data_IF_078605411182
#
_entry.id   IF_078605411182
#
_cell.length_a   1.000
_cell.length_b   1.000
_cell.length_c   1.000
_cell.angle_alpha   90.00
_cell.angle_beta   90.00
_cell.angle_gamma   90.00
#
_symmetry.space_group_name_H-M   'P 1'
#
loop_
_entity.id
_entity.type
_entity.pdbx_description
1 polymer ?
#
# COMPACT_ATOMS: atom_id res chain seq x y z
N UNK A 1 -11.26 -0.44 4.12
CA UNK A 1 -9.68 1.16 4.48
C UNK A 1 -8.09 0.24 4.77
N UNK A 2 -7.79 -0.18 3.80
CA UNK A 2 -6.10 -0.37 3.65
C UNK A 2 -4.85 0.08 3.91
N UNK A 3 -4.58 0.25 5.39
CA UNK A 3 -3.52 0.78 5.68
C UNK A 3 -2.38 0.63 5.72
N UNK A 4 -0.99 0.91 5.34
CA UNK A 4 0.13 1.11 4.59
C UNK A 4 1.02 2.28 5.48
N UNK A 5 1.81 1.40 5.84
CA UNK A 5 2.96 2.39 7.21
C UNK A 5 3.84 2.95 6.57
N UNK A 6 3.98 4.07 6.85
CA UNK A 6 5.84 4.43 6.93
C UNK A 6 6.77 4.03 7.27
N UNK A 7 7.63 5.19 7.54
CA UNK A 7 9.18 4.82 8.27
C UNK A 7 10.25 4.52 7.19
N UNK A 8 10.30 4.92 5.79
CA UNK A 8 11.30 5.43 5.01
C UNK A 8 11.61 3.88 4.25
N UNK A 9 10.29 2.95 4.50
CA UNK A 9 10.82 1.58 3.74
C UNK A 9 11.89 0.67 4.46
N UNK A 10 12.12 1.41 5.53
CA UNK A 10 13.10 0.55 6.62
C UNK A 10 12.95 0.16 7.26
N UNK A 11 11.96 1.11 8.59
CA UNK A 11 11.68 0.50 9.74
C UNK A 11 9.82 0.72 9.64
N UNK A 12 9.51 0.29 10.69
CA UNK A 12 7.79 0.23 10.80
C UNK A 12 6.98 -0.84 11.49
N UNK A 13 5.68 -1.02 11.39
CA UNK A 13 4.85 -2.11 11.74
C UNK A 13 3.24 -1.69 11.66
N UNK A 14 2.46 -2.04 11.30
CA UNK A 14 1.21 -2.54 11.00
C UNK A 14 0.44 -2.16 12.41
N UNK A 15 1.49 -3.12 13.38
CA UNK A 15 0.84 -2.80 14.86
C UNK A 15 0.98 -1.20 15.37
N UNK A 16 2.02 -0.47 15.03
CA UNK A 16 2.76 0.51 15.41
C UNK A 16 1.62 1.44 16.04
N UNK A 17 -0.07 1.84 15.03
CA UNK A 17 -1.23 2.55 15.56
C UNK A 17 -2.19 1.86 15.97
N UNK A 18 -3.26 2.12 16.68
CA UNK A 18 -4.57 1.49 16.88
C UNK A 18 -5.39 2.13 16.04
N UNK A 19 -5.91 1.00 15.26
CA UNK A 19 -7.25 1.77 14.22
C UNK A 19 -8.47 1.22 14.69
N UNK A 20 -8.58 0.77 15.82
CA UNK A 20 -9.77 0.51 16.45
C UNK A 20 -10.63 1.79 16.59
N UNK A 21 -10.81 2.94 16.63
CA UNK A 21 -10.83 4.08 16.68
C UNK A 21 -11.77 4.49 15.48
N UNK A 22 -10.93 4.37 14.04
CA UNK A 22 -11.90 4.63 13.00
C UNK A 22 -11.96 3.47 12.57
N UNK A 23 -12.45 2.86 13.20
CA UNK A 23 -13.57 1.30 12.45
C UNK A 23 -14.54 1.53 12.78
N UNK A 24 -14.27 1.78 14.55
CA UNK A 24 -16.00 2.02 15.54
C UNK A 24 -16.57 3.13 15.12
N UNK A 25 -15.95 4.26 14.67
CA UNK A 25 -16.54 5.69 14.45
C UNK A 25 -16.86 6.00 12.99
N UNK A 26 -15.53 5.54 11.93
CA UNK A 26 -16.49 5.09 10.70
C UNK A 26 -17.22 4.26 10.11
N UNK A 27 -17.81 3.62 10.75
CA UNK A 27 -18.63 2.54 10.30
C UNK A 27 -17.69 1.36 9.64
N UNK A 28 -16.74 1.38 9.37
CA UNK A 28 -15.68 0.67 8.25
C UNK A 28 -14.57 -0.40 8.50
N UNK A 29 -14.80 -1.28 7.68
CA UNK A 29 -13.73 -2.42 8.05
C UNK A 29 -12.36 -1.74 8.08
N UNK A 30 -11.08 -1.94 8.99
CA UNK A 30 -9.71 -1.50 8.49
C UNK A 30 -8.83 -2.96 8.55
N UNK A 31 -8.43 -2.33 7.73
CA UNK A 31 -6.99 -3.54 7.57
C UNK A 31 -5.43 -3.00 7.64
N UNK A 32 -4.77 -3.28 8.68
CA UNK A 32 -3.21 -2.88 8.63
C UNK A 32 -2.38 -4.05 8.17
N UNK A 33 -1.61 -3.87 7.05
CA UNK A 33 -1.03 -4.43 6.48
C UNK A 33 1.09 -4.25 6.49
N UNK A 34 1.84 -5.50 6.53
CA UNK A 34 2.60 -6.09 6.30
C UNK A 34 2.98 -5.84 5.37
N UNK A 35 4.53 -5.34 5.26
CA UNK A 35 5.53 -5.66 3.62
C UNK A 35 6.74 -5.59 3.76
N UNK A 36 7.48 -5.93 3.30
CA UNK A 36 9.19 -6.34 3.53
C UNK A 36 9.80 -4.79 3.42
N UNK A 37 10.70 -4.80 4.38
CA UNK A 37 11.66 -3.67 4.64
C UNK A 37 13.11 -3.68 4.37
N UNK A 38 13.31 -2.40 3.93
CA UNK A 38 15.28 -2.39 3.64
C UNK A 38 15.21 -2.70 2.91
N UNK A 39 16.69 -4.29 3.06
CA UNK A 39 17.48 -5.03 1.98
C UNK A 39 16.33 -6.11 1.55
N UNK A 40 15.42 -6.65 2.59
CA UNK A 40 14.74 -7.46 2.11
C UNK A 40 13.66 -6.94 1.05
N UNK A 41 13.26 -5.65 0.97
CA UNK A 41 11.80 -5.69 0.90
C UNK A 41 12.65 -4.58 -0.75
N UNK A 42 13.79 -4.24 -0.96
CA UNK A 42 14.09 -3.08 -2.02
C UNK A 42 15.47 -3.35 -2.63
N UNK A 43 15.94 -4.57 -1.96
CA UNK A 43 17.24 -5.02 -3.21
C UNK A 43 17.21 -5.05 -4.90
N UNK A 44 17.91 -4.47 -4.96
CA UNK A 44 17.54 -4.54 -7.26
C UNK A 44 19.01 -4.86 -7.11
N UNK A 45 19.22 -5.41 -8.10
CA UNK A 45 20.75 -5.79 -8.80
C UNK A 45 20.20 -4.97 -10.21
N UNK A 46 19.01 -4.67 -10.55
CA UNK A 46 19.00 -3.89 -12.05
C UNK A 46 18.89 -4.97 -13.23
N UNK A 47 18.69 -6.13 -13.22
CA UNK A 47 18.07 -7.18 -13.71
C UNK A 47 17.43 -8.32 -13.22
N UNK A 48 17.19 -9.44 -13.93
CA UNK A 48 15.87 -10.34 -13.34
C UNK A 48 16.62 -11.06 -12.37
N UNK A 49 17.48 -10.83 -11.57
CA UNK A 49 18.08 -12.00 -10.74
C UNK A 49 17.72 -11.55 -9.59
N UNK A 50 17.90 -9.88 -9.44
CA UNK A 50 17.10 -9.33 -8.42
C UNK A 50 16.45 -7.84 -8.90
N UNK A 51 15.07 -8.07 -9.13
CA UNK A 51 14.50 -7.15 -10.14
C UNK A 51 14.21 -6.08 -9.03
N UNK A 52 13.81 -6.68 -7.54
CA UNK A 52 13.58 -5.45 -6.33
C UNK A 52 11.94 -5.20 -6.39
N UNK A 53 11.96 -3.81 -5.84
CA UNK A 53 10.38 -3.72 -5.51
C UNK A 53 9.13 -4.80 -4.64
N UNK A 54 10.09 -5.70 -4.04
CA UNK A 54 9.44 -6.74 -3.45
C UNK A 54 8.35 -6.27 -2.44
N UNK A 55 8.74 -5.13 -1.53
CA UNK A 55 8.27 -4.48 -0.48
C UNK A 55 6.45 -3.87 -0.89
N UNK A 56 7.15 -3.40 -2.64
CA UNK A 56 5.57 -3.18 -3.31
C UNK A 56 4.66 -4.57 -3.67
N UNK A 57 5.34 -5.26 -4.06
CA UNK A 57 4.66 -6.89 -4.49
C UNK A 57 3.98 -7.17 -3.29
N UNK A 58 4.60 -7.03 -2.25
CA UNK A 58 3.75 -7.89 -0.75
C UNK A 58 2.61 -6.97 -0.63
N UNK A 59 2.45 -5.75 -0.75
CA UNK A 59 1.18 -4.94 -0.98
C UNK A 59 0.19 -5.04 -1.78
N UNK A 60 0.74 -5.76 -3.30
CA UNK A 60 -0.27 -5.89 -4.07
C UNK A 60 -0.34 -7.44 -3.52
N UNK A 61 0.03 -8.16 -3.07
CA UNK A 61 -0.61 -9.51 -2.60
C UNK A 61 -1.82 -9.50 -1.74
N UNK A 62 -1.19 -8.51 -0.64
CA UNK A 62 -2.23 -8.07 0.63
C UNK A 62 -3.35 -7.50 -0.18
N UNK A 63 -3.26 -6.76 -1.16
CA UNK A 63 -4.58 -6.11 -1.48
C UNK A 63 -5.59 -7.00 -2.51
N UNK A 64 -4.63 -8.13 -3.04
CA UNK A 64 -5.11 -9.58 -3.84
C UNK A 64 -5.85 -10.06 -2.70
N UNK A 65 -5.29 -10.25 -1.30
CA UNK A 65 -6.14 -11.22 -0.62
C UNK A 65 -7.30 -10.43 0.16
N UNK A 66 -7.52 -9.09 0.45
CA UNK A 66 -8.44 -8.55 0.56
C UNK A 66 -9.51 -8.24 -0.33
N UNK A 67 -9.49 -8.39 -1.69
CA UNK A 67 -10.16 -8.94 -2.51
C UNK A 67 -10.77 -10.24 -2.53
N UNK A 68 -9.95 -10.94 -2.58
CA UNK A 68 -10.82 -12.52 -2.43
C UNK A 68 -11.08 -13.15 -1.08
N UNK A 69 -10.99 -12.14 0.15
CA UNK A 69 -11.28 -12.54 1.67
C UNK A 69 -12.01 -11.78 2.52
N UNK A 70 -12.35 -10.00 2.46
CA UNK A 70 -12.55 -9.22 2.90
C UNK A 70 -14.38 -9.68 3.54
N UNK A 71 -14.95 -9.98 2.65
CA UNK A 71 -16.24 -10.50 2.35
C UNK A 71 -16.87 -11.33 4.14
N UNK A 72 -16.35 -12.03 4.24
CA UNK A 72 -16.91 -12.74 5.80
C UNK A 72 -16.42 -11.94 6.85
N UNK A 73 -15.43 -10.99 6.76
CA UNK A 73 -15.06 -9.37 7.72
C UNK A 73 -16.51 -8.60 7.50
N UNK A 74 -17.23 -8.49 6.63
CA UNK A 74 -18.20 -7.71 6.86
C UNK A 74 -17.24 -6.52 5.88
N UNK A 75 -16.75 -6.84 5.13
CA UNK A 75 -16.12 -5.56 4.00
C UNK A 75 -16.65 -5.97 2.47
N UNK A 76 -16.39 -4.59 1.77
CA UNK A 76 -17.00 -4.62 0.15
C UNK A 76 -16.01 -4.68 -0.46
N UNK A 77 -15.11 -5.49 -1.35
CA UNK A 77 -14.18 -5.70 -2.39
C UNK A 77 -14.60 -4.99 -3.49
N UNK A 78 -15.41 -4.56 -3.45
CA UNK A 78 -16.22 -3.37 -4.73
C UNK A 78 -15.59 -1.70 -4.45
N UNK A 79 -15.55 -1.35 -2.86
CA UNK A 79 -15.14 -0.35 -2.10
C UNK A 79 -13.93 -0.48 -1.30
N UNK A 80 -13.33 -0.90 -2.13
CA UNK A 80 -11.70 -0.75 -1.30
C UNK A 80 -10.61 0.25 -1.36
N UNK A 81 -10.49 1.52 -0.42
CA UNK A 81 -9.97 2.49 0.14
C UNK A 81 -8.42 2.19 0.25
N UNK A 82 -7.20 2.23 -0.21
CA UNK A 82 -6.06 2.47 0.23
C UNK A 82 -5.47 3.88 0.95
N UNK A 83 -4.93 3.61 1.98
CA UNK A 83 -4.48 5.17 3.23
C UNK A 83 -3.16 4.71 3.97
N UNK A 84 -2.50 5.97 3.87
CA UNK A 84 -0.79 5.59 4.12
C UNK A 84 -0.35 6.89 4.49
N UNK A 85 0.87 7.68 5.22
CA UNK A 85 1.61 8.24 5.40
C UNK A 85 2.63 8.40 4.78
N UNK A 86 3.58 9.49 4.65
CA UNK A 86 5.08 9.53 4.52
C UNK A 86 5.52 8.60 3.62
N UNK A 87 6.54 7.03 3.73
CA UNK A 87 6.87 6.11 2.65
C UNK A 87 5.15 5.29 2.08
N UNK A 88 4.17 5.42 3.22
CA UNK A 88 2.79 4.61 3.18
C UNK A 88 2.56 5.89 1.27
N UNK A 89 2.53 6.75 1.82
CA UNK A 89 1.77 7.78 0.95
C UNK A 89 2.60 8.01 -0.65
N UNK A 90 3.99 7.53 -0.48
CA UNK A 90 4.82 7.53 -1.63
C UNK A 90 4.41 6.20 -2.50
N UNK A 91 4.18 4.70 -1.57
CA UNK A 91 3.71 3.43 -2.04
C UNK A 91 2.68 3.79 -2.45
N UNK A 92 1.33 4.47 -2.15
CA UNK A 92 0.30 4.58 -2.34
C UNK A 92 0.50 5.36 -3.82
N UNK A 93 1.23 6.33 -3.83
CA UNK A 93 1.35 7.09 -5.48
C UNK A 93 1.71 6.03 -6.36
N UNK A 94 2.52 5.26 -5.94
CA UNK A 94 3.30 4.38 -7.30
C UNK A 94 2.24 3.74 -7.31
N UNK A 95 1.16 2.24 -6.54
CA UNK A 95 0.24 2.01 -6.60
C UNK A 95 -1.10 2.21 -7.50
N UNK A 96 -1.16 3.95 -7.74
CA UNK A 96 -2.64 4.22 -8.12
C UNK A 96 -2.06 4.49 -9.64
N UNK A 97 -0.48 4.44 -10.14
CA UNK A 97 0.23 4.10 -11.20
C UNK A 97 0.18 3.00 -11.91
N UNK A 98 0.44 1.83 -11.24
CA UNK A 98 0.90 0.79 -11.27
C UNK A 98 0.03 -0.31 -11.75
N UNK A 99 -0.15 -0.80 -13.39
CA UNK A 99 -1.19 -1.82 -14.11
C UNK A 99 -1.66 -3.10 -12.89
N UNK A 100 -0.61 -3.72 -12.55
CA UNK A 100 -0.85 -4.86 -11.03
C UNK A 100 -1.80 -4.72 -10.57
N UNK A 101 -1.60 -3.08 -10.19
CA UNK A 101 -2.87 -2.76 -8.99
C UNK A 101 -4.60 -2.60 -9.33
N UNK A 102 -4.54 -2.64 -10.60
CA UNK A 102 -6.18 -2.38 -11.40
C UNK A 102 -6.84 -3.22 -10.64
N UNK A 103 -8.09 -2.48 -10.58
CA UNK A 103 -8.91 -3.62 -9.78
C UNK A 103 -9.18 -3.66 -8.29
N UNK A 104 -7.46 -3.94 -7.58
CA UNK A 104 -7.81 -4.33 -6.19
C UNK A 104 -8.23 -3.10 -5.64
N UNK A 105 -8.07 -1.87 -6.11
CA UNK A 105 -8.71 -0.73 -4.83
C UNK A 105 -9.46 0.45 -5.78
N UNK A 106 -10.26 1.44 -5.22
CA UNK A 106 -10.93 2.23 -5.85
C UNK A 106 -10.89 3.84 -5.30
N UNK A 107 -10.18 4.09 -4.01
CA UNK A 107 -9.79 4.88 -3.35
C UNK A 107 -8.75 5.22 -3.08
N UNK A 108 -7.60 6.38 -3.16
CA UNK A 108 -5.97 6.31 -2.33
C UNK A 108 -6.39 7.69 -1.71
N UNK A 109 -5.66 8.03 -0.62
CA UNK A 109 -5.32 8.69 0.42
C UNK A 109 -4.17 8.51 0.81
N UNK A 110 -3.11 9.96 0.06
CA UNK A 110 -1.53 9.80 0.32
C UNK A 110 -1.56 11.06 1.55
N UNK A 111 -1.05 10.81 2.80
CA UNK A 111 -0.85 11.81 3.41
C UNK A 111 0.89 12.03 3.81
N UNK A 112 0.86 13.53 3.50
CA UNK A 112 2.17 13.88 3.48
C UNK A 112 3.30 13.49 2.92
N UNK A 113 3.09 12.96 1.41
CA UNK A 113 3.90 12.65 0.69
C UNK A 113 3.01 12.18 -0.77
N UNK A 114 3.68 12.90 -2.04
CA UNK A 114 2.99 12.77 -3.56
C UNK A 114 3.75 12.58 -4.26
N UNK A 115 4.04 11.13 -5.05
CA UNK A 115 4.99 11.32 -6.46
C UNK A 115 4.31 12.13 -7.51
N UNK A 116 5.52 12.76 -7.95
CA UNK A 116 5.45 14.28 -8.80
C UNK A 116 5.84 12.83 -10.13
N UNK A 117 4.78 12.93 -11.06
CA UNK A 117 5.30 12.40 -12.38
C UNK A 117 5.81 13.48 -12.92
N UNK A 118 7.65 13.54 -13.04
CA UNK A 118 7.78 14.53 -13.70
C UNK A 118 7.87 14.42 -15.63
N UNK A 119 6.54 14.50 -16.02
CA UNK A 119 6.74 14.52 -17.71
C UNK A 119 7.49 16.11 -17.54
N UNK A 120 8.93 15.96 -18.14
CA UNK A 120 9.19 16.82 -18.61
C UNK A 120 10.73 16.14 -18.77
N UNK A 121 10.93 15.09 -19.37
CA UNK A 121 12.48 14.76 -19.66
C UNK A 121 11.52 14.42 -20.95
N UNK A 122 11.13 15.36 -21.74
CA UNK A 122 11.41 15.32 -23.27
C UNK A 122 13.03 15.15 -23.97
N UNK A 123 13.80 14.11 -24.63
CA UNK A 123 14.58 14.69 -25.48
C UNK A 123 15.58 15.37 -24.74
#
# INVERSE_FOLDING_TARGET
MVWIHGGSMMVGAATSHDRSALAAFGDVVVVTIQYRLGFLGFLSTGDEHAPGNWGFLDVVAALCWVQGNITPFGGDPNCVTIFGSSAGALMISALVLSPLTAGLFHRAIAQSFLTLSLSSATY
#
